data_IF_251367790769
#
_entry.id   IF_251367790769
#
_cell.length_a   1.000
_cell.length_b   1.000
_cell.length_c   1.000
_cell.angle_alpha   90.00
_cell.angle_beta   90.00
_cell.angle_gamma   90.00
#
_symmetry.space_group_name_H-M   'P 1'
#
loop_
_entity.id
_entity.type
_entity.pdbx_description
1 polymer ?
#
# COMPACT_ATOMS: atom_id res chain seq x y z
N UNK A 1 -7.85 13.44 13.11
CA UNK A 1 -6.75 13.20 13.81
C UNK A 1 -6.42 12.00 13.40
N UNK A 2 -7.46 11.44 13.62
CA UNK A 2 -7.62 9.31 13.57
C UNK A 2 -6.96 8.93 12.20
N UNK A 3 -7.82 9.92 10.68
CA UNK A 3 -8.21 9.86 9.42
C UNK A 3 -6.61 10.34 8.84
N UNK A 4 -5.64 11.26 9.46
CA UNK A 4 -4.63 11.58 9.39
C UNK A 4 -3.48 10.47 10.00
N UNK A 5 -3.76 9.68 10.81
CA UNK A 5 -3.03 8.54 11.48
C UNK A 5 -3.07 7.40 10.66
N UNK A 6 -4.38 7.41 9.89
CA UNK A 6 -4.65 6.16 9.08
C UNK A 6 -3.54 6.25 7.88
N UNK A 7 -4.14 7.01 7.42
CA UNK A 7 -3.16 8.08 6.03
C UNK A 7 -1.94 7.70 6.41
N UNK A 8 -0.96 8.08 6.86
CA UNK A 8 0.09 8.40 7.44
C UNK A 8 0.39 6.83 7.85
N UNK A 9 0.11 5.51 8.39
CA UNK A 9 0.17 4.39 8.78
C UNK A 9 0.54 3.22 7.51
N UNK A 10 -1.02 3.96 6.56
CA UNK A 10 -1.15 3.48 5.46
C UNK A 10 -0.12 3.37 4.25
N UNK A 11 0.93 4.83 4.58
CA UNK A 11 1.74 5.12 3.53
C UNK A 11 3.29 4.45 3.86
N UNK A 12 3.28 3.96 4.84
CA UNK A 12 4.86 3.21 5.28
C UNK A 12 4.64 1.96 4.46
N UNK A 13 4.32 1.02 4.17
CA UNK A 13 3.76 -0.22 3.57
C UNK A 13 4.44 0.14 1.96
N UNK A 14 3.94 1.44 1.46
CA UNK A 14 3.64 1.80 -0.04
C UNK A 14 5.55 2.37 0.09
N UNK A 15 5.61 3.38 0.67
CA UNK A 15 7.29 3.32 0.55
C UNK A 15 7.81 2.47 0.67
N UNK A 16 7.74 1.70 1.37
CA UNK A 16 8.82 0.37 1.77
C UNK A 16 8.84 -0.63 0.86
N UNK A 17 7.83 -0.87 0.36
CA UNK A 17 7.54 -1.89 -0.95
C UNK A 17 8.16 -1.03 -2.03
N UNK A 18 8.13 0.31 -2.33
CA UNK A 18 8.22 0.55 -3.38
C UNK A 18 10.05 0.87 -3.44
N UNK A 19 10.50 1.34 -2.03
CA UNK A 19 11.73 1.35 -1.87
C UNK A 19 12.64 0.07 -2.20
N UNK A 20 11.97 -1.06 -1.80
CA UNK A 20 12.64 -2.59 -2.23
C UNK A 20 12.62 -2.75 -3.24
N UNK A 21 11.27 -2.66 -4.22
CA UNK A 21 11.36 -2.91 -5.75
C UNK A 21 12.30 -2.97 -6.24
N UNK A 22 12.80 -1.31 -6.11
CA UNK A 22 14.12 -0.99 -6.66
C UNK A 22 15.23 -1.53 -6.64
N UNK A 23 15.45 -2.34 -5.49
CA UNK A 23 16.54 -2.74 -5.00
C UNK A 23 16.78 -4.35 -5.54
N UNK A 24 15.63 -5.13 -5.71
CA UNK A 24 15.17 -6.49 -5.44
C UNK A 24 14.50 -7.24 -6.66
N UNK A 25 13.84 -6.68 -7.79
CA UNK A 25 13.54 -6.65 -8.91
C UNK A 25 14.34 -6.91 -10.16
N UNK A 26 13.76 -7.15 -11.42
CA UNK A 26 14.41 -6.99 -12.35
C UNK A 26 14.10 -6.26 -13.05
N UNK A 27 12.45 -6.01 -13.05
CA UNK A 27 11.61 -5.33 -13.71
C UNK A 27 11.06 -4.03 -12.58
N UNK A 28 11.59 -2.99 -12.47
CA UNK A 28 10.99 -2.06 -11.49
C UNK A 28 10.16 -1.04 -11.81
N UNK A 29 9.99 -0.76 -12.90
CA UNK A 29 9.25 -0.08 -13.46
C UNK A 29 7.47 -1.27 -13.54
N UNK A 30 7.49 -2.12 -14.24
CA UNK A 30 6.41 -3.26 -14.37
C UNK A 30 5.84 -3.29 -12.84
N UNK A 31 6.83 -3.68 -12.14
CA UNK A 31 6.58 -4.06 -10.62
C UNK A 31 5.83 -2.87 -10.29
N UNK A 32 5.96 -1.96 -10.29
CA UNK A 32 5.52 -0.26 -9.79
C UNK A 32 4.42 -0.09 -10.19
N UNK A 33 3.90 -0.67 -11.40
CA UNK A 33 2.94 -0.72 -11.99
C UNK A 33 1.53 -0.90 -11.34
N UNK A 34 2.39 -2.56 -11.63
CA UNK A 34 1.40 -3.92 -10.73
C UNK A 34 1.28 -3.43 -9.34
N UNK A 35 1.85 -2.53 -8.31
CA UNK A 35 1.47 -2.38 -7.12
C UNK A 35 0.17 -0.83 -7.09
N UNK A 36 1.11 -0.25 -8.05
CA UNK A 36 0.24 0.77 -8.23
C UNK A 36 -1.26 0.88 -8.73
N UNK A 37 -1.62 0.20 -9.99
CA UNK A 37 -2.96 0.10 -10.22
C UNK A 37 -3.71 -0.10 -9.48
N UNK A 38 -3.30 -1.93 -9.04
CA UNK A 38 -4.39 -2.32 -8.20
C UNK A 38 -4.83 -1.99 -6.81
N UNK A 39 -3.61 -1.05 -6.67
CA UNK A 39 -3.85 -0.34 -5.16
C UNK A 39 -5.12 0.94 -5.12
N UNK A 40 -4.42 1.93 -6.35
CA UNK A 40 -5.41 2.66 -6.91
C UNK A 40 -7.01 2.26 -6.94
N UNK A 41 -6.89 1.06 -7.58
CA UNK A 41 -8.55 0.70 -8.02
C UNK A 41 -9.36 -0.37 -6.78
N UNK A 42 -8.30 -0.91 -5.68
CA UNK A 42 -9.25 -1.27 -4.23
C UNK A 42 -9.24 0.11 -3.56
N UNK A 43 -8.26 0.81 -3.25
CA UNK A 43 -8.64 2.28 -2.61
C UNK A 43 -9.72 2.80 -2.99
N UNK A 44 -10.07 3.13 -4.77
CA UNK A 44 -10.84 4.20 -5.25
C UNK A 44 -12.54 3.23 -4.63
N UNK A 45 -12.40 1.89 -4.78
CA UNK A 45 -13.64 1.07 -4.27
C UNK A 45 -14.13 1.07 -2.95
N UNK A 46 -12.92 1.19 -2.16
CA UNK A 46 -12.56 1.35 -0.79
C UNK A 46 -13.38 2.63 -0.56
N UNK A 47 -13.08 3.82 -0.92
CA UNK A 47 -13.59 5.11 -0.48
C UNK A 47 -14.85 5.30 -1.31
N UNK A 48 -15.35 4.23 -2.71
CA UNK A 48 -16.65 4.42 -3.09
C UNK A 48 -17.58 4.00 -1.78
N UNK A 49 -17.52 2.88 -1.54
CA UNK A 49 -18.55 2.65 -0.37
C UNK A 49 -18.07 3.56 0.85
N UNK A 50 -17.40 3.64 1.43
CA UNK A 50 -17.50 4.57 2.48
C UNK A 50 -17.91 5.81 2.42
N UNK A 51 -18.01 6.36 0.98
CA UNK A 51 -18.98 7.68 0.88
C UNK A 51 -20.50 7.01 0.98
N UNK A 52 -21.03 6.08 0.96
CA UNK A 52 -22.51 5.02 1.01
C UNK A 52 -22.91 4.88 2.34
N UNK A 53 -21.87 5.01 3.30
CA UNK A 53 -21.72 4.62 4.69
C UNK A 53 -22.41 5.68 5.20
N UNK A 54 -23.78 5.54 5.69
CA UNK A 54 -24.10 6.71 6.69
C UNK A 54 -23.72 6.89 7.75
N UNK A 55 -22.67 5.82 8.77
CA UNK A 55 -21.83 5.71 9.99
C UNK A 55 -20.88 6.86 9.61
N UNK A 56 -20.44 7.92 8.17
CA UNK A 56 -19.80 8.46 8.69
C UNK A 56 -18.37 8.46 8.36
N UNK A 57 -17.52 7.03 7.79
CA UNK A 57 -16.57 7.30 7.10
C UNK A 57 -16.35 7.54 5.78
N UNK A 58 -15.32 8.62 6.20
CA UNK A 58 -14.51 9.51 5.06
C UNK A 58 -13.60 8.70 4.02
N UNK A 59 -14.06 9.18 3.17
CA UNK A 59 -13.52 8.21 1.53
C UNK A 59 -12.16 8.22 1.59
N UNK A 60 -11.39 9.32 2.23
CA UNK A 60 -9.94 9.76 2.01
C UNK A 60 -9.45 8.21 2.92
N UNK A 61 -9.56 8.31 3.93
CA UNK A 61 -9.18 7.14 5.04
C UNK A 61 -9.23 5.73 4.57
N UNK A 62 -10.51 5.78 3.96
CA UNK A 62 -11.04 4.22 3.96
C UNK A 62 -9.74 4.00 2.31
N UNK A 63 -9.67 5.42 1.30
CA UNK A 63 -8.58 5.33 0.48
C UNK A 63 -7.68 4.19 0.70
N UNK A 64 -7.06 5.59 1.68
CA UNK A 64 -5.42 5.52 1.83
C UNK A 64 -5.58 3.86 2.45
N UNK A 65 -6.04 3.64 3.70
CA UNK A 65 -5.99 2.30 4.21
C UNK A 65 -6.34 1.04 3.69
N UNK A 66 -7.22 1.10 2.39
CA UNK A 66 -7.47 -0.07 1.66
C UNK A 66 -6.14 -0.29 0.17
N UNK A 67 -5.86 1.55 -0.04
CA UNK A 67 -4.23 1.12 -1.05
C UNK A 67 -3.11 0.72 -0.32
N UNK A 68 -2.67 1.02 1.14
CA UNK A 68 -1.68 0.94 1.72
C UNK A 68 -1.57 -1.03 2.11
N UNK A 69 -2.86 -1.12 1.87
CA UNK A 69 -2.86 -2.58 2.77
C UNK A 69 -2.43 -4.01 1.57
N UNK A 70 -3.37 -3.12 0.18
CA UNK A 70 -2.78 -3.87 -1.22
C UNK A 70 -1.04 -4.36 -1.41
N UNK A 71 -0.42 -3.10 -0.63
CA UNK A 71 1.23 -2.77 -0.71
C UNK A 71 1.94 -3.65 0.09
N UNK A 72 1.28 -4.02 1.51
CA UNK A 72 1.87 -5.11 2.44
C UNK A 72 2.26 -6.21 2.31
N UNK A 73 1.47 -7.18 1.50
CA UNK A 73 2.24 -8.51 0.88
C UNK A 73 3.34 -8.05 0.22
N UNK A 74 3.64 -7.32 -0.71
CA UNK A 74 4.80 -6.48 -1.03
C UNK A 74 5.74 -6.67 -0.39
N UNK A 75 5.45 -5.47 0.40
CA UNK A 75 6.22 -5.00 1.29
C UNK A 75 7.25 -6.27 2.39
N UNK A 76 6.06 -7.31 2.40
CA UNK A 76 6.43 -8.50 3.93
C UNK A 76 7.58 -9.17 3.03
N UNK A 77 7.31 -9.60 1.53
CA UNK A 77 7.95 -10.75 0.38
C UNK A 77 9.11 -9.84 0.23
N UNK A 78 9.36 -8.86 -0.04
CA UNK A 78 10.64 -7.85 -0.36
C UNK A 78 11.14 -7.65 1.01
N UNK A 79 10.74 -7.72 2.28
CA UNK A 79 12.02 -7.49 3.42
C UNK A 79 12.29 -9.08 4.02
N UNK A 80 11.74 -10.31 3.91
CA UNK A 80 12.16 -11.06 3.77
C UNK A 80 13.05 -11.52 2.68
N UNK A 81 12.99 -11.19 1.42
CA UNK A 81 14.12 -11.25 0.42
C UNK A 81 15.29 -10.22 0.76
N UNK A 82 15.03 -9.24 1.03
CA UNK A 82 15.97 -8.09 1.81
C UNK A 82 16.92 -8.87 2.80
N UNK A 83 16.27 -8.93 4.25
CA UNK A 83 16.79 -10.18 5.37
C UNK A 83 17.56 -10.97 5.03
N UNK A 84 17.54 -12.20 4.19
CA UNK A 84 18.31 -13.01 3.81
C UNK A 84 19.31 -12.89 2.46
N UNK A 85 19.10 -11.36 2.09
CA UNK A 85 20.15 -10.98 1.19
C UNK A 85 21.50 -10.47 2.51
N UNK A 86 21.29 -9.95 3.28
CA UNK A 86 22.22 -9.57 4.51
C UNK A 86 22.55 -10.53 5.30
N UNK A 87 22.14 -12.37 5.35
CA UNK A 87 22.30 -12.94 6.32
C UNK A 87 22.22 -13.87 7.26
N UNK A 88 20.37 -12.49 7.58
CA UNK A 88 19.66 -13.49 8.24
C UNK A 88 18.35 -14.32 8.28
#
# INVERSE_FOLDING_TARGET
MLETLIALIAVLPVIWAHYLVRRHTRYPLTTHALLIVPGLLFGGVCAFYARTDPAGAHGLAAFSAGFGAVHLPGAVVLSIKHARARGH
#
